data_IF_194038215950
#
_entry.id   IF_194038215950
#
_cell.length_a   1.000
_cell.length_b   1.000
_cell.length_c   1.000
_cell.angle_alpha   90.00
_cell.angle_beta   90.00
_cell.angle_gamma   90.00
#
_symmetry.space_group_name_H-M   'P 1'
#
loop_
_entity.id
_entity.type
_entity.pdbx_description
1 polymer ?
#
# COMPACT_ATOMS: atom_id res chain seq x y z
N UNK A 1 -15.50 -8.02 0.16
CA UNK A 1 -13.42 -7.92 0.14
C UNK A 1 -13.42 -8.57 -1.02
N UNK A 2 -12.36 -7.89 -2.16
CA UNK A 2 -11.79 -8.47 -3.11
C UNK A 2 -10.62 -9.07 -2.85
N UNK A 3 -10.31 -10.66 -3.17
CA UNK A 3 -9.81 -11.21 -3.02
C UNK A 3 -8.44 -10.58 -3.26
N UNK A 4 -7.18 -10.26 -2.22
CA UNK A 4 -6.43 -9.91 -1.91
C UNK A 4 -6.30 -8.39 -1.30
N UNK A 5 -7.17 -7.90 -1.21
CA UNK A 5 -6.78 -6.29 -0.34
C UNK A 5 -7.38 -6.15 0.94
N UNK A 6 -6.82 -6.44 2.08
CA UNK A 6 -7.21 -6.91 3.71
C UNK A 6 -6.23 -6.12 4.53
N UNK A 7 -6.65 -4.53 4.05
CA UNK A 7 -6.19 -3.14 5.08
C UNK A 7 -7.71 -2.46 5.78
N UNK A 8 -7.06 -1.72 6.54
CA UNK A 8 -8.40 -0.29 7.16
C UNK A 8 -8.57 0.08 6.27
N UNK A 9 -9.58 0.94 6.48
CA UNK A 9 -10.82 2.03 5.60
C UNK A 9 -9.49 3.06 5.24
N UNK A 10 -8.69 3.52 6.34
CA UNK A 10 -8.06 4.61 6.15
C UNK A 10 -6.96 4.71 5.31
N UNK A 11 -6.33 3.73 4.80
CA UNK A 11 -5.41 2.96 4.16
C UNK A 11 -6.02 2.75 2.57
N UNK A 12 -7.33 2.71 2.44
CA UNK A 12 -7.29 2.44 1.14
C UNK A 12 -7.15 3.78 0.29
N UNK A 13 -7.23 5.46 0.17
CA UNK A 13 -6.83 6.33 -0.38
C UNK A 13 -5.62 6.33 -1.19
N UNK A 14 -4.50 5.82 -0.07
CA UNK A 14 -3.25 5.66 -0.50
C UNK A 14 -2.70 4.44 -1.69
N UNK A 15 -3.69 3.42 -1.69
CA UNK A 15 -3.53 2.01 -2.53
C UNK A 15 -4.37 2.99 -4.07
N UNK A 16 -5.64 3.81 -3.91
CA UNK A 16 -6.13 4.12 -4.97
C UNK A 16 -5.40 4.84 -6.03
N UNK A 17 -4.39 6.22 -5.42
CA UNK A 17 -3.26 6.93 -5.16
C UNK A 17 -2.08 5.84 -6.31
N UNK A 18 -1.85 5.26 -5.36
CA UNK A 18 -0.69 4.05 -6.05
C UNK A 18 -1.19 3.78 -7.35
N UNK A 19 -2.35 2.76 -7.11
CA UNK A 19 -2.72 2.18 -8.39
C UNK A 19 -3.27 3.45 -9.86
N UNK A 20 -3.25 4.44 -9.59
CA UNK A 20 -3.54 5.48 -10.62
C UNK A 20 -1.84 5.89 -11.19
N UNK A 21 -0.89 5.88 -10.19
CA UNK A 21 0.47 6.49 -10.74
C UNK A 21 0.80 5.49 -11.25
N UNK A 22 0.81 3.74 -11.08
CA UNK A 22 1.52 2.65 -11.55
C UNK A 22 0.73 2.55 -12.88
N UNK A 23 -0.40 2.97 -12.86
CA UNK A 23 -1.33 2.98 -14.75
C UNK A 23 -0.76 3.93 -15.71
N UNK A 24 -0.39 5.07 -15.15
CA UNK A 24 0.18 6.41 -15.85
C UNK A 24 1.95 5.95 -15.80
N UNK A 25 2.19 5.35 -15.17
CA UNK A 25 4.01 4.68 -15.39
C UNK A 25 3.75 3.52 -15.92
N UNK A 26 3.18 2.69 -16.69
CA UNK A 26 2.69 1.97 -17.48
C UNK A 26 3.96 0.87 -16.90
N UNK A 27 3.87 0.51 -15.65
CA UNK A 27 4.86 -0.60 -14.93
C UNK A 27 4.65 -2.37 -15.53
N UNK A 28 3.43 -2.21 -15.54
CA UNK A 28 3.04 -3.90 -15.57
C UNK A 28 2.65 -4.65 -14.25
N UNK A 29 2.66 -3.61 -13.17
CA UNK A 29 2.28 -4.24 -11.84
C UNK A 29 1.71 -5.10 -11.27
N UNK A 30 1.51 -6.44 -11.00
CA UNK A 30 0.21 -7.28 -10.29
C UNK A 30 0.83 -7.28 -9.29
N UNK A 31 -0.44 -7.35 -8.60
CA UNK A 31 -0.60 -7.11 -7.03
C UNK A 31 -1.31 -8.90 -6.21
N UNK A 32 -0.52 -9.29 -6.03
CA UNK A 32 -0.80 -10.74 -5.56
C UNK A 32 -1.03 -10.64 -3.81
N UNK A 33 -0.73 -9.73 -3.03
CA UNK A 33 -1.25 -9.37 -1.74
C UNK A 33 -1.44 -8.01 -1.35
N UNK A 34 -1.86 -6.91 -0.78
CA UNK A 34 -2.32 -6.14 0.29
C UNK A 34 -2.87 -6.12 1.44
N UNK A 35 -1.74 -6.24 2.22
CA UNK A 35 -2.45 -6.70 3.66
C UNK A 35 -1.60 -6.16 5.01
N UNK A 36 -2.50 -5.96 5.79
CA UNK A 36 -2.15 -5.44 7.47
C UNK A 36 -0.92 -6.05 7.78
N UNK A 37 -0.01 -5.73 8.08
CA UNK A 37 0.74 -6.91 9.16
C UNK A 37 1.96 -6.33 10.14
N UNK A 38 1.60 -6.74 11.37
CA UNK A 38 2.10 -6.12 12.14
C UNK A 38 1.87 -4.77 12.49
N UNK A 39 0.38 -4.36 12.18
CA UNK A 39 0.06 -2.76 12.40
C UNK A 39 0.67 -1.95 11.16
N UNK A 40 1.21 -2.63 9.94
CA UNK A 40 1.69 -1.86 8.83
C UNK A 40 0.92 -2.95 7.78
N UNK A 41 1.69 -1.48 6.50
CA UNK A 41 0.83 -2.09 5.24
C UNK A 41 2.06 -2.80 4.74
N UNK A 42 1.74 -4.13 4.25
CA UNK A 42 2.66 -5.01 3.08
C UNK A 42 1.94 -4.79 2.01
N UNK A 43 2.86 -4.59 0.43
CA UNK A 43 2.44 -4.78 -0.77
C UNK A 43 3.57 -6.16 -1.00
N UNK A 44 3.06 -6.96 -1.50
CA UNK A 44 3.54 -8.11 -2.39
C UNK A 44 3.17 -7.67 -3.67
N UNK A 45 4.22 -7.73 -5.04
CA UNK A 45 3.99 -7.59 -6.17
C UNK A 45 4.94 -7.91 -7.24
N UNK A 46 4.49 -8.57 -8.31
CA UNK A 46 5.09 -9.11 -9.82
C UNK A 46 4.91 -8.01 -10.53
N UNK A 47 5.70 -8.38 -11.67
CA UNK A 47 5.55 -7.55 -12.41
C UNK A 47 5.01 -8.42 -13.94
N UNK A 48 4.15 -8.60 -15.18
CA UNK A 48 3.53 -8.68 -16.00
C UNK A 48 3.88 -7.88 -17.01
N UNK A 49 3.20 -7.72 -18.22
CA UNK A 49 3.48 -6.62 -19.11
C UNK A 49 3.23 -5.79 -19.38
N UNK A 50 3.14 -4.73 -19.49
CA UNK A 50 2.68 -3.41 -19.70
C UNK A 50 1.64 -3.45 -20.71
N UNK A 51 0.58 -2.39 -20.63
CA UNK A 51 -0.32 -1.85 -21.27
C UNK A 51 -0.34 -1.93 -23.10
N UNK A 52 0.86 -1.85 -23.40
CA UNK A 52 1.21 -2.40 -24.90
C UNK A 52 1.97 -3.28 -25.44
N UNK A 53 1.82 -4.48 -24.21
CA UNK A 53 2.66 -5.86 -24.58
C UNK A 53 3.73 -5.76 -24.19
N UNK A 54 4.46 -4.89 -23.75
CA UNK A 54 6.01 -5.06 -23.59
C UNK A 54 6.81 -5.95 -22.16
N UNK A 55 7.49 -6.06 -22.23
CA UNK A 55 8.04 -6.08 -21.07
C UNK A 55 8.32 -5.02 -20.35
N UNK A 56 8.20 -4.70 -18.80
CA UNK A 56 8.12 -3.59 -18.54
C UNK A 56 9.72 -3.03 -18.00
N UNK A 57 10.72 -1.37 -18.40
CA UNK A 57 12.04 -1.35 -18.42
C UNK A 57 12.27 -1.35 -16.96
N UNK A 58 13.31 -1.23 -16.74
CA UNK A 58 14.28 -1.24 -15.29
C UNK A 58 14.00 -0.41 -15.09
N UNK A 59 14.10 1.16 -15.74
CA UNK A 59 13.54 2.08 -14.91
C UNK A 59 12.16 2.53 -14.46
N UNK A 60 11.14 1.65 -15.07
CA UNK A 60 9.95 1.58 -14.39
C UNK A 60 9.53 0.02 -13.70
N UNK A 61 10.12 -0.58 -13.78
CA UNK A 61 10.71 -1.17 -12.10
C UNK A 61 10.72 -0.96 -10.81
N UNK A 62 11.73 0.46 -11.15
CA UNK A 62 12.69 0.95 -10.14
C UNK A 62 11.44 2.42 -9.70
N UNK A 63 10.77 2.93 -10.85
CA UNK A 63 10.10 3.78 -10.34
C UNK A 63 8.44 3.20 -9.94
N UNK A 64 8.18 2.24 -10.22
CA UNK A 64 6.93 1.47 -9.85
C UNK A 64 7.65 0.94 -7.77
N UNK A 65 8.72 0.18 -7.79
CA UNK A 65 9.02 0.32 -6.16
C UNK A 65 9.27 1.11 -5.55
N UNK A 66 9.55 2.67 -6.04
CA UNK A 66 9.83 3.76 -5.43
C UNK A 66 8.34 4.08 -4.69
N UNK A 67 7.39 4.16 -5.95
CA UNK A 67 5.71 4.44 -5.76
C UNK A 67 5.06 3.87 -4.56
N UNK A 68 5.21 2.13 -4.69
CA UNK A 68 4.84 1.30 -3.57
C UNK A 68 5.42 1.52 -2.07
N UNK A 69 7.00 1.83 -2.43
CA UNK A 69 7.54 2.06 -1.04
C UNK A 69 6.99 3.48 0.12
N UNK A 70 6.66 4.50 -1.06
CA UNK A 70 6.15 6.04 -0.27
C UNK A 70 5.12 5.71 -0.11
N UNK A 71 4.16 4.67 -0.84
CA UNK A 71 2.90 4.36 -0.43
C UNK A 71 2.51 3.94 1.03
N UNK A 72 3.69 2.79 1.55
CA UNK A 72 3.98 1.95 2.50
C UNK A 72 4.19 3.04 3.42
N UNK A 73 5.19 3.64 3.11
CA UNK A 73 5.70 4.94 4.11
C UNK A 73 4.49 5.81 4.50
N UNK A 74 3.85 6.25 3.66
CA UNK A 74 2.69 7.37 4.06
C UNK A 74 1.28 6.12 4.77
N UNK A 75 1.35 5.17 4.56
CA UNK A 75 0.25 4.07 5.25
C UNK A 75 0.73 3.94 6.58
N UNK A 76 2.03 4.01 6.76
CA UNK A 76 2.82 3.47 8.27
C UNK A 76 2.34 4.68 9.13
N UNK A 77 2.52 5.49 8.68
CA UNK A 77 2.26 7.04 9.33
C UNK A 77 0.79 7.65 9.21
N UNK A 78 0.18 6.43 8.96
CA UNK A 78 -1.42 7.34 9.07
C UNK A 78 -2.38 6.11 9.87
N UNK A 79 -3.29 6.56 10.44
CA UNK A 79 -4.53 5.08 10.98
C UNK A 79 -4.97 4.95 10.16
N UNK A 80 -4.93 3.65 10.40
CA UNK A 80 -5.55 2.42 9.67
C UNK A 80 -7.40 2.38 9.12
N UNK A 81 -7.96 3.03 10.25
CA UNK A 81 -8.78 3.24 10.48
C UNK A 81 -9.71 4.77 9.91
N UNK A 82 -9.09 5.90 10.04
CA UNK A 82 -9.55 6.95 9.77
C UNK A 82 -8.55 7.66 8.21
N UNK A 83 -7.53 7.28 8.37
CA UNK A 83 -6.14 8.13 7.60
C UNK A 83 -5.87 8.98 8.27
N UNK A 84 -6.26 9.65 9.11
CA UNK A 84 -5.56 10.73 9.68
C UNK A 84 -4.46 10.15 10.09
N UNK A 85 -3.07 11.33 10.60
CA UNK A 85 -1.95 10.96 11.22
C UNK A 85 -1.77 10.13 12.48
N UNK A 86 -1.22 8.99 12.38
CA UNK A 86 -1.30 7.90 13.05
C UNK A 86 -0.01 7.24 13.59
N UNK A 87 0.80 6.47 14.26
CA UNK A 87 1.85 6.17 15.05
C UNK A 87 1.42 4.54 15.40
N UNK A 88 2.38 3.59 15.00
CA UNK A 88 2.23 2.51 15.59
C UNK A 88 2.23 2.28 16.96
N UNK A 89 0.97 1.65 17.83
CA UNK A 89 0.80 1.57 18.71
C UNK A 89 1.58 -0.05 19.12
N UNK A 90 2.06 -0.50 20.03
CA UNK A 90 2.54 -1.84 20.02
C UNK A 90 1.86 -2.78 21.22
N UNK A 91 1.19 -2.24 21.78
CA UNK A 91 0.23 -2.29 23.54
C UNK A 91 -0.61 -3.66 22.66
N UNK A 92 -0.78 -4.65 23.56
CA UNK A 92 -1.78 -5.62 22.79
C UNK A 92 -1.45 -6.08 21.02
N UNK A 93 -2.70 -6.15 19.95
CA UNK A 93 -2.83 -6.20 18.69
C UNK A 93 -1.85 -4.77 18.32
N UNK A 94 -1.01 -5.11 17.62
CA UNK A 94 0.21 -4.17 16.82
C UNK A 94 -1.31 -3.05 15.86
N UNK A 95 -1.13 -1.71 15.87
CA UNK A 95 -1.79 -0.40 14.68
C UNK A 95 -1.26 0.07 14.44
N UNK A 96 -1.27 1.17 13.18
CA UNK A 96 -0.87 2.13 13.18
C UNK A 96 -2.61 2.90 13.62
N UNK A 97 -2.50 3.90 14.26
CA UNK A 97 -3.40 4.58 14.89
C UNK A 97 -3.60 5.65 15.44
N UNK A 98 -4.22 7.03 14.91
CA UNK A 98 -4.53 8.22 16.10
C UNK A 98 -5.16 8.25 17.22
N UNK A 99 -5.17 8.75 18.28
CA UNK A 99 -5.32 8.66 20.07
C UNK A 99 -6.76 8.22 19.68
N UNK A 100 -7.48 8.70 18.71
CA UNK A 100 -9.46 8.17 18.51
C UNK A 100 -9.66 7.01 18.75
N UNK A 101 -8.68 6.29 17.62
CA UNK A 101 -9.09 5.05 17.20
C UNK A 101 -7.53 3.29 17.92
N UNK A 102 -6.70 4.23 18.54
CA UNK A 102 -5.64 3.19 19.21
C UNK A 102 -6.61 2.34 20.18
N UNK A 103 -6.25 1.10 19.85
CA UNK A 103 -6.51 -0.35 20.88
C UNK A 103 -6.19 -0.11 22.44
N UNK A 104 -7.03 -0.24 22.91
CA UNK A 104 -6.65 -0.36 24.50
C UNK A 104 -5.53 -1.03 24.96
#
# INVERSE_FOLDING_TARGET
MSYGCCVGKGWKPFIHELCVQLTELDAGVEFSQIKEKFGRMRIYNGFGQTLTGQEPTQWQRDQADKLIQETIRKADASCETCGAPGILRTKGWYNTACDEHKRD
#
